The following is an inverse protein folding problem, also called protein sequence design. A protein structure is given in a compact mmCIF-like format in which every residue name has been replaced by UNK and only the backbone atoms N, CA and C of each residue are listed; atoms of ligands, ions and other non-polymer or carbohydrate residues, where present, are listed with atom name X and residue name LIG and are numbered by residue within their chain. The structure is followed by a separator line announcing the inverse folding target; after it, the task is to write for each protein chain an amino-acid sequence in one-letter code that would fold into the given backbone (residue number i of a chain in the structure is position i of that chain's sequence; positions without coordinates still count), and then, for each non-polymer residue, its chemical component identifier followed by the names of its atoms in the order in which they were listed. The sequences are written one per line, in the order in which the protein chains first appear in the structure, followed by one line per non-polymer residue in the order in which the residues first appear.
data_IF_486156058103
#
_entry.id   IF_486156058103
#
_cell.length_a   1.000
_cell.length_b   1.000
_cell.length_c   1.000
_cell.angle_alpha   90.00
_cell.angle_beta   90.00
_cell.angle_gamma   90.00
#
_symmetry.space_group_name_H-M   'P 1'
#
loop_
_entity.id
_entity.type
_entity.pdbx_description
1 polymer ?
#
# COMPACT_ATOMS: atom_id res chain seq x y z
N UNK A 1 73.07 -48.63 45.62
CA UNK A 1 72.72 -48.84 47.31
C UNK A 1 71.14 -47.59 47.23
N UNK A 2 69.87 -47.98 47.68
CA UNK A 2 69.06 -47.65 47.93
C UNK A 2 68.62 -46.27 47.10
N UNK A 3 67.16 -45.91 46.29
CA UNK A 3 65.76 -46.84 46.46
C UNK A 3 64.95 -45.92 46.13
N UNK A 4 63.80 -46.57 45.30
CA UNK A 4 62.66 -45.86 44.60
C UNK A 4 61.64 -45.79 45.82
N UNK A 5 60.31 -45.31 45.53
CA UNK A 5 59.14 -45.41 46.31
C UNK A 5 58.33 -44.54 45.85
N UNK A 6 57.48 -44.66 44.85
CA UNK A 6 56.14 -44.08 44.34
C UNK A 6 55.22 -43.84 46.22
N UNK A 7 54.29 -42.53 46.36
CA UNK A 7 53.25 -42.51 46.31
C UNK A 7 52.62 -41.80 46.38
N UNK A 8 51.09 -42.49 45.45
CA UNK A 8 50.17 -41.80 45.09
C UNK A 8 48.97 -41.52 46.29
N UNK A 9 48.80 -40.26 46.62
CA UNK A 9 46.94 -40.19 46.99
C UNK A 9 46.43 -39.15 46.22
N UNK A 10 45.09 -39.05 46.25
CA UNK A 10 44.37 -39.01 45.45
C UNK A 10 43.68 -37.29 46.24
N UNK A 11 43.30 -36.29 45.52
CA UNK A 11 42.18 -35.03 45.69
C UNK A 11 41.75 -35.03 44.08
N UNK A 12 40.18 -34.98 43.97
CA UNK A 12 39.51 -34.70 43.19
C UNK A 12 39.08 -33.40 43.43
N UNK A 13 38.99 -32.76 42.59
CA UNK A 13 37.96 -31.13 42.76
C UNK A 13 37.68 -30.65 40.94
N UNK A 14 36.83 -30.75 40.82
CA UNK A 14 36.03 -30.94 39.40
C UNK A 14 35.32 -28.94 39.36
N UNK A 15 36.04 -28.42 38.42
CA UNK A 15 36.09 -27.03 38.02
C UNK A 15 36.46 -27.02 36.72
N UNK A 16 35.05 -26.40 35.63
CA UNK A 16 33.62 -26.23 35.84
C UNK A 16 33.38 -25.37 34.73
N UNK A 17 32.49 -25.85 33.48
CA UNK A 17 32.22 -25.52 32.39
C UNK A 17 32.06 -24.61 31.98
N UNK A 18 32.48 -24.31 30.65
CA UNK A 18 32.08 -23.24 29.89
C UNK A 18 31.99 -21.89 30.32
N UNK A 19 32.08 -20.77 30.66
CA UNK A 19 31.96 -19.29 30.77
C UNK A 19 31.36 -19.19 29.08
N UNK A 20 30.03 -18.93 29.32
CA UNK A 20 29.08 -18.73 28.35
C UNK A 20 29.55 -17.03 28.35
N UNK A 21 30.56 -16.35 27.53
CA UNK A 21 30.39 -14.80 26.84
C UNK A 21 29.24 -15.12 25.55
N UNK A 22 27.82 -14.74 26.20
CA UNK A 22 26.69 -14.16 25.44
C UNK A 22 27.22 -13.24 24.60
N UNK A 23 27.58 -13.46 23.41
CA UNK A 23 27.53 -12.03 22.86
C UNK A 23 26.48 -11.04 22.84
N UNK A 24 26.06 -10.26 23.74
CA UNK A 24 25.04 -9.32 23.62
C UNK A 24 24.39 -8.82 22.07
N UNK A 25 23.65 -9.76 21.64
CA UNK A 25 23.38 -9.41 20.03
C UNK A 25 22.64 -8.14 20.38
N UNK A 26 23.19 -7.08 20.05
CA UNK A 26 22.53 -5.40 20.28
C UNK A 26 21.03 -5.37 18.56
N UNK A 27 21.50 -6.27 18.02
CA UNK A 27 20.28 -6.08 16.78
C UNK A 27 18.93 -6.59 17.05
N UNK A 28 18.74 -7.32 17.73
CA UNK A 28 16.99 -7.72 18.30
C UNK A 28 15.95 -6.14 18.12
N UNK A 29 16.76 -4.95 19.04
CA UNK A 29 16.32 -4.05 19.06
C UNK A 29 15.71 -3.13 17.75
N UNK A 30 16.78 -3.12 16.90
CA UNK A 30 16.55 -2.33 16.00
C UNK A 30 16.10 -2.74 14.55
N UNK A 31 15.90 -3.88 14.73
CA UNK A 31 14.79 -5.29 13.22
C UNK A 31 13.69 -4.75 14.17
N UNK A 32 13.05 -4.98 15.97
CA UNK A 32 11.96 -4.85 16.23
C UNK A 32 11.11 -3.55 15.99
N UNK A 33 11.68 -2.32 16.06
CA UNK A 33 11.55 -1.05 15.94
C UNK A 33 10.77 -0.93 14.35
N UNK A 34 11.82 -1.17 13.30
CA UNK A 34 11.58 -1.41 12.33
C UNK A 34 10.60 -2.38 11.27
N UNK A 35 10.33 -3.51 12.10
CA UNK A 35 8.75 -4.38 12.21
C UNK A 35 7.60 -3.34 12.22
N UNK A 36 7.45 -3.03 13.46
CA UNK A 36 6.36 -2.41 14.22
C UNK A 36 6.34 -1.05 13.55
N UNK A 37 7.31 -0.60 12.80
CA UNK A 37 6.77 0.68 11.85
C UNK A 37 6.17 0.26 10.79
N UNK A 38 6.58 -0.85 10.46
CA UNK A 38 6.46 -1.03 9.03
C UNK A 38 4.67 -1.74 9.27
N UNK A 39 4.25 -2.64 10.22
CA UNK A 39 3.32 -3.26 10.60
C UNK A 39 2.39 -2.03 10.84
N UNK A 40 2.55 -0.90 11.43
CA UNK A 40 2.01 0.39 11.59
C UNK A 40 1.55 1.08 10.37
N UNK A 41 2.36 1.31 9.50
CA UNK A 41 2.62 2.11 8.28
C UNK A 41 1.76 1.24 7.28
N UNK A 42 1.63 -0.55 7.22
CA UNK A 42 0.62 -1.25 6.52
C UNK A 42 -0.48 -1.13 7.10
N UNK A 43 -0.58 -1.19 8.30
CA UNK A 43 -2.18 -0.54 9.02
C UNK A 43 -2.66 0.69 8.16
N UNK A 44 -1.94 1.61 8.34
CA UNK A 44 -2.55 2.87 7.94
C UNK A 44 -2.78 2.82 6.46
N UNK A 45 -1.76 2.44 5.56
CA UNK A 45 -2.45 2.50 4.04
C UNK A 45 -3.38 1.47 4.01
N UNK A 46 -3.54 0.38 4.27
CA UNK A 46 -4.82 -0.44 4.76
C UNK A 46 -6.18 0.35 4.85
N UNK A 47 -6.05 1.40 5.88
CA UNK A 47 -7.29 1.89 6.08
C UNK A 47 -7.80 3.09 5.18
N UNK A 48 -6.97 3.04 3.87
CA UNK A 48 -7.36 4.03 2.96
C UNK A 48 -6.32 5.35 2.75
N UNK A 49 -5.19 5.46 3.42
CA UNK A 49 -4.73 6.74 3.56
C UNK A 49 -3.77 6.86 2.86
N UNK A 50 -3.72 6.29 1.35
CA UNK A 50 -2.44 6.05 0.32
C UNK A 50 -2.97 7.45 -0.68
N UNK A 51 -4.19 8.06 -1.19
CA UNK A 51 -4.39 9.00 -1.85
C UNK A 51 -4.56 10.55 -1.41
N UNK A 52 -3.73 11.20 -2.15
CA UNK A 52 -3.45 12.73 -2.69
C UNK A 52 -4.82 13.30 -1.98
N UNK A 53 -5.06 13.90 -0.83
CA UNK A 53 -6.60 14.46 -1.08
C UNK A 53 -7.10 15.26 -1.74
N UNK A 54 -5.47 16.45 -1.61
CA UNK A 54 -5.81 17.65 -2.91
C UNK A 54 -5.95 17.38 -3.77
N UNK A 55 -5.40 16.01 -4.47
CA UNK A 55 -5.76 16.00 -5.57
C UNK A 55 -6.67 15.24 -6.16
N UNK A 56 -7.37 14.20 -5.36
CA UNK A 56 -8.55 13.69 -5.46
C UNK A 56 -9.71 15.05 -5.39
N UNK A 57 -9.66 15.89 -4.78
CA UNK A 57 -10.42 16.91 -4.88
C UNK A 57 -10.27 17.67 -5.99
N UNK A 58 -8.97 17.80 -6.73
CA UNK A 58 -8.74 18.50 -8.19
C UNK A 58 -9.79 17.46 -9.52
N UNK A 59 -9.84 17.03 -9.32
CA UNK A 59 -10.52 15.54 -10.16
C UNK A 59 -12.28 15.47 -9.74
N UNK A 60 -12.42 15.57 -8.66
CA UNK A 60 -13.93 15.84 -8.18
C UNK A 60 -13.73 17.26 -8.72
N UNK A 61 -13.87 18.66 -8.40
CA UNK A 61 -14.25 20.10 -9.03
C UNK A 61 -14.30 19.82 -10.92
N UNK A 62 -13.03 19.02 -11.24
CA UNK A 62 -12.99 18.61 -12.54
C UNK A 62 -14.47 17.91 -13.40
N UNK A 63 -14.56 16.90 -12.54
CA UNK A 63 -15.80 16.09 -13.05
C UNK A 63 -17.05 17.01 -13.04
N UNK A 64 -17.37 17.53 -11.89
CA UNK A 64 -18.58 18.15 -11.57
C UNK A 64 -18.49 19.43 -12.61
N UNK A 65 -17.26 20.36 -12.76
CA UNK A 65 -17.25 21.22 -14.30
C UNK A 65 -17.88 20.35 -15.92
N UNK A 66 -17.22 19.23 -15.49
CA UNK A 66 -17.45 18.64 -17.07
C UNK A 66 -18.83 18.30 -17.20
N UNK A 67 -19.26 17.48 -15.95
CA UNK A 67 -20.76 17.43 -15.91
C UNK A 67 -21.93 18.58 -16.13
N UNK A 68 -21.45 20.03 -15.60
CA UNK A 68 -22.19 21.11 -15.82
C UNK A 68 -21.95 21.64 -17.69
N UNK A 69 -20.92 21.25 -18.11
CA UNK A 69 -20.78 21.57 -19.33
C UNK A 69 -21.37 20.37 -20.73
N UNK A 70 -21.30 19.85 -20.08
CA UNK A 70 -22.51 18.31 -20.39
C UNK A 70 -23.80 19.23 -20.76
N UNK A 71 -24.27 19.43 -19.65
CA UNK A 71 -25.54 19.71 -19.24
C UNK A 71 -25.61 21.29 -20.12
N UNK A 72 -25.06 22.11 -20.40
CA UNK A 72 -25.13 23.07 -20.83
C UNK A 72 -25.37 22.96 -22.31
N UNK A 73 -24.47 21.83 -23.42
CA UNK A 73 -24.42 21.67 -24.74
C UNK A 73 -25.78 20.81 -24.63
N UNK A 74 -26.02 19.79 -24.01
CA UNK A 74 -27.59 18.99 -23.92
C UNK A 74 -28.68 19.95 -24.29
N UNK A 75 -28.90 20.94 -23.23
CA UNK A 75 -29.17 22.11 -23.55
C UNK A 75 -29.74 22.54 -24.67
N UNK A 76 -28.61 23.25 -25.32
CA UNK A 76 -28.16 23.91 -26.59
C UNK A 76 -28.61 23.06 -27.60
N UNK A 77 -28.78 21.53 -27.67
CA UNK A 77 -28.75 20.65 -28.70
C UNK A 77 -30.20 20.33 -28.91
N UNK A 78 -31.09 20.51 -27.25
CA UNK A 78 -32.41 20.26 -27.23
C UNK A 78 -33.42 21.66 -28.34
N UNK A 79 -32.50 22.65 -27.10
CA UNK A 79 -33.11 23.83 -27.97
C UNK A 79 -32.72 24.31 -29.53
N UNK A 80 -31.96 23.64 -29.92
CA UNK A 80 -31.46 23.28 -31.68
C UNK A 80 -32.28 22.71 -32.32
N UNK A 81 -33.71 21.77 -31.48
CA UNK A 81 -34.51 20.92 -31.86
C UNK A 81 -33.69 19.66 -32.60
N UNK A 82 -32.22 19.33 -31.55
CA UNK A 82 -31.21 18.25 -32.03
C UNK A 82 -31.96 16.62 -31.51
N UNK A 83 -32.70 16.31 -32.20
CA UNK A 83 -33.70 15.26 -31.65
C UNK A 83 -34.68 14.56 -32.62
N UNK A 84 -35.33 13.73 -32.04
CA UNK A 84 -35.85 12.85 -33.02
C UNK A 84 -36.70 13.34 -34.52
N UNK A 85 -36.44 14.93 -34.77
CA UNK A 85 -36.63 15.40 -35.94
C UNK A 85 -35.43 15.16 -36.98
N UNK A 86 -35.29 13.95 -37.27
CA UNK A 86 -34.73 13.58 -38.57
C UNK A 86 -35.10 14.80 -39.44
N UNK A 87 -35.99 15.35 -39.93
CA UNK A 87 -36.18 15.95 -41.18
C UNK A 87 -36.38 17.11 -41.22
N UNK A 88 -34.61 17.55 -39.88
CA UNK A 88 -34.98 19.07 -40.20
C UNK A 88 -33.30 20.07 -41.09
N UNK A 89 -33.28 20.95 -41.32
CA UNK A 89 -32.73 21.77 -42.26
C UNK A 89 -31.22 21.76 -41.22
N UNK A 90 -31.12 21.24 -40.24
CA UNK A 90 -29.94 21.65 -39.12
C UNK A 90 -29.34 20.12 -39.08
N UNK A 91 -29.41 19.09 -39.68
CA UNK A 91 -28.50 17.95 -39.43
C UNK A 91 -27.10 17.98 -39.33
N UNK A 92 -26.46 18.61 -39.72
CA UNK A 92 -25.25 19.42 -39.88
C UNK A 92 -24.42 19.73 -38.30
N UNK A 93 -25.46 20.75 -38.04
CA UNK A 93 -24.79 21.42 -36.65
C UNK A 93 -25.81 20.00 -35.48
N UNK A 94 -26.62 19.58 -35.29
CA UNK A 94 -26.51 18.59 -34.75
C UNK A 94 -25.96 17.44 -34.33
N UNK A 95 -24.83 16.75 -35.54
CA UNK A 95 -24.04 16.24 -35.22
C UNK A 95 -23.19 16.60 -35.32
N UNK A 96 -22.57 17.57 -35.03
CA UNK A 96 -21.43 18.62 -34.70
C UNK A 96 -21.75 18.70 -33.31
N UNK A 97 -22.52 18.86 -32.56
CA UNK A 97 -23.17 18.90 -31.14
C UNK A 97 -23.05 17.10 -30.31
N UNK A 98 -23.80 16.82 -31.29
CA UNK A 98 -23.32 15.11 -30.74
C UNK A 98 -21.93 14.65 -30.97
N UNK A 99 -21.15 14.86 -31.91
CA UNK A 99 -20.00 14.52 -31.80
C UNK A 99 -19.04 15.73 -30.48
N UNK A 100 -19.49 16.37 -30.21
CA UNK A 100 -19.03 17.53 -29.06
C UNK A 100 -19.62 16.86 -27.71
N UNK A 101 -20.97 16.16 -27.75
CA UNK A 101 -21.23 15.75 -25.97
C UNK A 101 -20.42 14.20 -26.15
N UNK A 102 -20.24 13.56 -27.22
CA UNK A 102 -19.90 12.23 -27.09
C UNK A 102 -18.05 12.42 -26.58
N UNK A 103 -17.29 13.54 -27.16
CA UNK A 103 -15.95 13.79 -26.65
C UNK A 103 -15.80 14.46 -25.25
N UNK A 104 -17.13 15.19 -24.59
CA UNK A 104 -17.49 15.89 -23.01
C UNK A 104 -17.71 14.39 -22.10
N UNK A 105 -18.39 13.61 -23.10
CA UNK A 105 -18.46 12.04 -22.11
C UNK A 105 -17.79 11.27 -22.44
N UNK A 106 -16.72 10.99 -22.76
CA UNK A 106 -15.59 10.31 -23.18
C UNK A 106 -14.25 11.09 -22.32
N UNK A 107 -14.13 12.67 -21.82
CA UNK A 107 -13.83 12.90 -21.17
C UNK A 107 -13.82 12.64 -19.74
N UNK A 108 -15.02 12.76 -19.47
CA UNK A 108 -15.73 12.84 -18.29
C UNK A 108 -15.39 11.37 -17.54
N UNK A 109 -15.55 9.91 -18.13
CA UNK A 109 -15.21 8.39 -17.97
C UNK A 109 -13.51 8.79 -17.93
N UNK A 110 -12.21 9.37 -18.39
CA UNK A 110 -11.05 9.57 -17.87
C UNK A 110 -10.78 9.61 -16.92
N UNK A 111 -11.45 10.77 -16.62
CA UNK A 111 -11.41 11.81 -15.24
C UNK A 111 -12.26 10.89 -13.86
N UNK A 112 -12.96 9.90 -14.13
CA UNK A 112 -13.54 8.78 -13.56
C UNK A 112 -12.61 8.25 -13.09
N UNK A 113 -12.06 7.84 -14.11
CA UNK A 113 -11.20 6.43 -14.14
C UNK A 113 -9.87 7.18 -13.58
N UNK A 114 -9.24 7.88 -13.62
CA UNK A 114 -8.22 8.88 -12.96
C UNK A 114 -8.60 8.90 -11.79
N UNK A 115 -9.60 9.38 -10.96
CA UNK A 115 -10.16 9.38 -10.08
C UNK A 115 -10.22 8.03 -8.96
N UNK A 116 -11.02 7.37 -9.56
CA UNK A 116 -10.61 5.67 -8.83
C UNK A 116 -9.68 5.20 -9.00
N UNK A 117 -8.37 5.55 -9.73
CA UNK A 117 -7.18 4.98 -9.64
C UNK A 117 -6.43 5.24 -8.43
N UNK A 118 -6.51 7.24 -8.37
CA UNK A 118 -5.98 7.42 -7.19
C UNK A 118 -6.65 7.79 -5.93
N UNK A 119 -7.60 7.19 -6.10
CA UNK A 119 -8.50 6.37 -4.54
C UNK A 119 -7.99 5.19 -4.42
N UNK A 120 -7.60 4.06 -5.60
CA UNK A 120 -7.12 2.57 -4.87
C UNK A 120 -5.96 2.31 -4.84
N UNK A 121 -5.60 3.23 -5.87
CA UNK A 121 -3.80 2.32 -6.61
C UNK A 121 -2.84 3.00 -5.88
N UNK A 122 -2.72 4.18 -5.31
CA UNK A 122 -1.23 4.71 -4.12
C UNK A 122 -1.49 3.78 -2.83
N UNK A 123 -2.62 3.58 -2.60
CA UNK A 123 -2.61 2.18 -1.27
C UNK A 123 -2.28 0.78 -1.66
N UNK A 124 -2.56 0.58 -2.87
CA UNK A 124 -2.34 -0.99 -3.56
C UNK A 124 -0.40 -0.79 -3.71
N UNK A 125 -0.18 -0.16 -4.51
CA UNK A 125 1.33 0.28 -4.69
C UNK A 125 2.44 0.17 -3.13
N UNK A 126 1.52 1.30 -2.33
CA UNK A 126 2.22 1.38 -1.06
C UNK A 126 2.51 0.37 -0.45
N UNK A 127 1.31 -0.41 -0.06
CA UNK A 127 1.02 -1.85 0.88
C UNK A 127 1.82 -2.72 0.24
N UNK A 128 1.97 -2.96 -1.30
CA UNK A 128 2.96 -3.76 -1.45
C UNK A 128 4.48 -3.74 -1.76
N UNK A 129 4.59 -2.00 -1.52
CA UNK A 129 6.38 -1.65 -0.76
C UNK A 129 6.30 -2.39 0.39
N UNK A 130 5.71 -1.75 1.65
CA UNK A 130 5.52 -2.07 2.90
C UNK A 130 5.89 -3.57 3.29
N UNK A 131 4.87 -4.34 2.36
CA UNK A 131 4.92 -6.03 2.50
C UNK A 131 6.47 -6.49 1.94
N UNK A 132 6.98 -5.81 1.16
CA UNK A 132 7.98 -6.03 0.77
C UNK A 132 9.24 -6.18 1.34
N UNK A 133 9.22 -4.77 2.34
CA UNK A 133 10.02 -3.87 2.76
C UNK A 133 9.73 -5.27 4.58
N UNK A 134 8.76 -5.32 4.54
CA UNK A 134 8.52 -6.01 5.75
C UNK A 134 9.23 -7.77 5.51
N UNK A 135 9.14 -8.33 4.67
CA UNK A 135 10.06 -9.85 3.85
C UNK A 135 11.43 -9.56 3.95
N UNK A 136 12.02 -8.43 3.39
CA UNK A 136 13.78 -7.75 3.30
C UNK A 136 13.94 -7.78 5.17
N UNK A 137 12.92 -7.36 5.60
CA UNK A 137 13.58 -6.67 7.30
C UNK A 137 13.72 -8.59 8.39
N UNK A 138 12.63 -9.42 7.81
CA UNK A 138 12.45 -10.82 8.21
C UNK A 138 11.20 -10.58 9.22
N UNK A 139 10.46 -9.35 8.98
CA UNK A 139 9.70 -9.08 10.02
C UNK A 139 8.58 -9.67 10.37
N UNK A 140 8.47 -11.45 9.53
CA UNK A 140 7.29 -12.17 9.47
C UNK A 140 7.76 -13.18 10.11
N UNK A 141 8.66 -13.65 10.90
CA UNK A 141 8.61 -14.48 12.17
C UNK A 141 8.32 -14.59 12.97
N UNK A 142 7.43 -13.74 14.31
CA UNK A 142 7.05 -13.20 15.32
C UNK A 142 5.41 -13.32 15.43
N UNK A 143 5.12 -14.50 14.79
CA UNK A 143 3.92 -14.92 14.61
C UNK A 143 3.75 -16.43 15.40
N UNK A 144 4.92 -16.85 15.88
CA UNK A 144 5.28 -18.37 16.59
C UNK A 144 4.42 -17.73 17.84
N UNK A 145 3.07 -18.19 18.51
CA UNK A 145 3.28 -18.57 19.75
C UNK A 145 3.73 -19.74 20.49
N UNK A 146 5.32 -19.23 20.94
CA UNK A 146 5.90 -20.09 21.53
C UNK A 146 4.99 -21.00 22.40
N UNK A 147 3.97 -21.62 21.98
CA UNK A 147 3.35 -23.22 22.77
C UNK A 147 4.70 -23.94 23.99
N UNK A 148 5.20 -22.63 25.02
CA UNK A 148 5.94 -23.46 25.81
C UNK A 148 4.99 -24.80 26.81
N UNK A 149 5.52 -25.72 26.40
CA UNK A 149 5.67 -27.52 27.39
C UNK A 149 7.06 -26.92 27.45
N UNK A 150 7.60 -27.04 28.34
CA UNK A 150 7.13 -28.34 29.42
C UNK A 150 7.12 -28.02 30.83
N UNK A 151 6.27 -28.63 31.78
CA UNK A 151 6.65 -29.68 32.97
C UNK A 151 6.22 -30.52 32.89
#
# INVERSE_FOLDING_TARGET
MTGGGWKLTHAAALLGALALSGFAVTQPQAASRVCRQLEADLATVSRGGGGKPALLRKYDDAIVRQREQISKVSRQSDSAGCGFSLLGRNRNACAALEATLDRMNANLDALQVKRAQLAGGGSRRDRARILASLDANGCRDSVVPSRRAPV
#
